data_IF_469220597002
#
_entry.id   IF_469220597002
#
_cell.length_a   1.000
_cell.length_b   1.000
_cell.length_c   1.000
_cell.angle_alpha   90.00
_cell.angle_beta   90.00
_cell.angle_gamma   90.00
#
_symmetry.space_group_name_H-M   'P 1'
#
loop_
_entity.id
_entity.type
_entity.pdbx_description
1 polymer ?
#
# COMPACT_ATOMS: atom_id res chain seq x y z
N UNK A 1 4.66 22.26 -1.97
CA UNK A 1 5.46 21.64 -1.78
C UNK A 1 5.44 21.23 0.13
N UNK A 2 5.41 19.73 -0.57
CA UNK A 2 5.28 18.87 1.16
C UNK A 2 7.09 18.96 1.60
N UNK A 3 6.81 19.42 2.90
CA UNK A 3 8.41 19.27 4.07
C UNK A 3 7.77 18.35 4.78
N UNK A 4 9.09 17.61 5.11
CA UNK A 4 9.12 16.15 5.78
C UNK A 4 10.33 16.63 7.17
N UNK A 5 10.15 16.59 7.89
CA UNK A 5 11.13 16.83 8.90
C UNK A 5 11.04 15.36 10.60
N UNK A 6 12.17 14.65 10.05
CA UNK A 6 12.32 13.71 11.00
C UNK A 6 13.06 13.82 11.77
N UNK A 7 12.06 13.01 12.98
CA UNK A 7 12.04 13.02 14.39
C UNK A 7 13.41 12.56 14.97
N UNK A 8 13.69 10.56 14.67
CA UNK A 8 14.83 10.32 14.83
C UNK A 8 16.11 9.95 14.07
N UNK A 9 16.79 8.81 14.47
CA UNK A 9 18.22 9.27 14.01
C UNK A 9 18.19 7.82 12.41
N UNK A 10 17.97 7.90 11.59
CA UNK A 10 18.04 7.01 10.27
C UNK A 10 19.28 6.07 10.50
N UNK A 11 18.86 4.76 11.41
CA UNK A 11 19.78 3.86 11.26
C UNK A 11 20.61 3.68 10.00
N UNK A 12 21.84 3.71 9.66
CA UNK A 12 22.84 3.24 8.87
C UNK A 12 23.05 1.77 8.53
N UNK A 13 21.50 1.51 8.00
CA UNK A 13 22.12 0.16 7.42
C UNK A 13 21.95 0.51 5.91
N UNK A 14 23.29 -0.39 5.78
CA UNK A 14 23.89 -0.19 4.39
C UNK A 14 22.78 -0.81 2.79
N UNK A 15 21.67 -1.01 3.48
CA UNK A 15 20.66 -1.52 2.26
C UNK A 15 19.84 -0.53 1.68
N UNK A 16 20.18 -0.15 0.06
CA UNK A 16 19.07 0.20 -0.58
C UNK A 16 17.96 -0.17 -0.63
N UNK A 17 16.88 -0.05 0.53
CA UNK A 17 15.60 -0.96 0.45
C UNK A 17 14.34 0.38 -0.64
N UNK A 18 13.06 -0.30 -0.80
CA UNK A 18 11.88 0.26 -0.69
C UNK A 18 11.22 0.64 1.02
N UNK A 19 11.67 1.78 1.42
CA UNK A 19 11.24 1.57 3.08
C UNK A 19 9.63 2.11 2.86
N UNK A 20 8.94 2.14 4.27
CA UNK A 20 7.66 3.03 4.18
C UNK A 20 7.71 3.71 5.63
N UNK A 21 7.27 4.50 5.75
CA UNK A 21 7.24 5.63 6.78
C UNK A 21 5.34 6.31 7.04
N UNK A 22 5.14 5.71 7.96
CA UNK A 22 3.71 6.35 8.34
C UNK A 22 4.04 7.89 8.62
N UNK A 23 3.32 8.32 7.93
CA UNK A 23 3.34 9.95 7.78
C UNK A 23 1.95 10.79 7.64
N UNK A 24 1.60 11.85 8.19
CA UNK A 24 0.40 12.68 7.65
C UNK A 24 0.73 14.00 7.65
N UNK A 25 -0.19 14.71 7.30
CA UNK A 25 0.05 16.08 7.05
C UNK A 25 -0.53 16.72 8.64
N UNK A 26 0.67 17.60 8.89
CA UNK A 26 0.41 18.15 10.57
C UNK A 26 -0.84 18.93 10.55
N UNK A 27 -1.80 18.97 11.17
CA UNK A 27 -3.21 19.62 11.14
C UNK A 27 -2.78 21.33 11.63
N UNK A 28 -1.52 21.48 12.32
CA UNK A 28 -1.21 22.48 13.01
C UNK A 28 -0.35 23.46 11.83
N UNK A 29 0.07 22.93 10.77
CA UNK A 29 1.43 23.53 10.04
C UNK A 29 0.96 22.87 8.17
N UNK A 30 0.24 23.77 7.67
CA UNK A 30 0.08 23.14 6.33
C UNK A 30 1.41 22.83 5.50
N UNK A 31 1.55 22.03 5.00
CA UNK A 31 2.49 21.61 3.82
C UNK A 31 3.57 20.69 4.60
N UNK A 32 3.81 20.76 6.09
CA UNK A 32 4.05 19.80 6.91
C UNK A 32 3.67 18.37 6.63
N UNK A 33 4.80 17.44 6.96
CA UNK A 33 4.57 16.10 7.10
C UNK A 33 5.15 15.77 8.35
N UNK A 34 4.20 15.29 9.36
CA UNK A 34 5.22 14.55 10.68
C UNK A 34 4.65 12.99 10.46
N UNK A 35 6.06 12.39 11.04
CA UNK A 35 5.89 10.87 11.53
C UNK A 35 6.16 10.75 12.88
N UNK A 36 5.61 9.72 13.28
CA UNK A 36 5.79 9.52 15.28
C UNK A 36 6.92 8.00 15.02
N UNK A 37 6.81 7.06 13.66
CA UNK A 37 7.01 5.89 13.56
C UNK A 37 8.65 5.77 12.98
N UNK A 38 9.75 4.55 13.32
CA UNK A 38 10.50 4.47 12.21
C UNK A 38 10.41 4.26 10.97
N UNK A 39 11.36 3.30 10.35
CA UNK A 39 11.74 3.25 8.78
C UNK A 39 11.36 1.67 9.27
N UNK A 40 10.01 1.21 8.58
CA UNK A 40 10.08 0.20 7.82
C UNK A 40 10.05 -0.53 6.28
N UNK A 41 10.84 -1.07 6.42
CA UNK A 41 11.64 -2.18 5.34
C UNK A 41 10.59 -3.15 5.01
N UNK A 42 9.69 -3.39 5.60
CA UNK A 42 8.57 -4.82 5.25
C UNK A 42 7.26 -4.01 5.05
N UNK A 43 6.37 -3.95 4.37
CA UNK A 43 5.12 -3.42 4.03
C UNK A 43 4.23 -3.56 5.19
N UNK A 44 4.37 -5.45 5.77
CA UNK A 44 3.82 -5.14 6.89
C UNK A 44 4.01 -4.22 7.98
N UNK A 45 4.97 -4.36 8.69
CA UNK A 45 5.46 -3.09 9.70
C UNK A 45 4.64 -1.98 9.66
N UNK A 46 5.09 -1.20 8.32
CA UNK A 46 3.69 -0.48 8.12
C UNK A 46 2.69 -0.42 8.47
N UNK A 47 2.26 -1.57 7.48
CA UNK A 47 0.25 -1.91 8.19
C UNK A 47 0.31 -1.94 9.64
N UNK A 48 1.07 -2.81 10.27
CA UNK A 48 0.93 -2.80 11.74
C UNK A 48 1.14 -1.45 12.41
N UNK A 49 2.24 -0.37 11.92
CA UNK A 49 1.75 0.84 12.86
C UNK A 49 0.81 1.77 12.18
N UNK A 50 -0.25 1.08 11.27
CA UNK A 50 -1.22 1.66 11.03
C UNK A 50 -2.26 1.61 12.42
N UNK A 51 -2.39 -0.16 12.12
CA UNK A 51 -2.92 -0.39 13.32
C UNK A 51 -3.46 0.27 14.55
N UNK A 52 -1.72 0.68 15.42
CA UNK A 52 -2.30 1.14 16.27
C UNK A 52 -2.61 2.36 16.99
N UNK A 53 -3.18 3.28 15.53
CA UNK A 53 -3.29 4.61 15.64
C UNK A 53 -5.14 4.17 15.35
N UNK A 54 -5.74 3.15 15.19
CA UNK A 54 -7.25 2.84 14.32
C UNK A 54 -8.11 2.27 15.81
N UNK A 55 -8.77 3.75 16.62
CA UNK A 55 -9.13 3.76 17.77
C UNK A 55 -11.13 3.86 17.73
N UNK A 56 -11.45 3.65 18.51
CA UNK A 56 -13.27 3.44 18.63
C UNK A 56 -13.55 4.73 18.35
N UNK A 57 -14.06 5.43 17.38
CA UNK A 57 -15.03 7.27 17.19
C UNK A 57 -13.72 7.22 16.17
N UNK A 58 -13.35 6.58 15.32
CA UNK A 58 -12.54 7.27 13.83
C UNK A 58 -13.08 8.23 13.52
N UNK A 59 -13.32 9.45 14.30
CA UNK A 59 -13.58 10.43 13.53
C UNK A 59 -12.97 11.86 13.35
N UNK A 60 -11.87 11.71 14.02
CA UNK A 60 -10.91 13.52 13.86
C UNK A 60 -9.26 13.06 13.99
N UNK A 61 -8.91 11.71 13.75
CA UNK A 61 -7.01 11.26 14.24
C UNK A 61 -6.23 11.82 12.64
N UNK A 62 -5.90 13.11 12.55
CA UNK A 62 -5.42 12.87 11.10
C UNK A 62 -4.32 12.12 10.26
N UNK A 63 -4.13 11.21 11.24
CA UNK A 63 -3.10 10.12 11.08
C UNK A 63 -3.79 8.83 10.12
N UNK A 64 -4.80 8.42 10.63
CA UNK A 64 -6.10 7.55 9.95
C UNK A 64 -7.25 7.87 9.22
N UNK A 65 -7.71 9.16 8.84
CA UNK A 65 -8.55 9.87 7.68
C UNK A 65 -8.23 9.13 6.40
N UNK A 66 -7.41 9.46 5.95
CA UNK A 66 -6.79 8.80 5.01
C UNK A 66 -5.70 7.70 4.72
N UNK A 67 -5.68 7.16 3.85
CA UNK A 67 -4.45 6.40 3.36
C UNK A 67 -2.87 7.21 3.12
N UNK A 68 -1.80 7.17 3.72
CA UNK A 68 -0.87 8.21 3.55
C UNK A 68 0.42 6.72 3.81
N UNK A 69 1.63 7.33 2.93
CA UNK A 69 2.59 6.71 2.79
C UNK A 69 3.68 7.55 2.68
N UNK A 70 4.74 7.47 3.13
CA UNK A 70 5.84 8.53 2.61
C UNK A 70 7.00 7.11 2.33
N UNK A 71 7.70 7.22 1.67
CA UNK A 71 8.22 6.35 0.89
C UNK A 71 9.55 6.83 0.53
N UNK A 72 10.81 5.78 0.83
CA UNK A 72 12.57 6.56 0.50
C UNK A 72 13.25 4.98 0.02
N UNK A 73 14.39 5.67 -0.54
CA UNK A 73 15.22 4.46 -0.67
C UNK A 73 16.49 4.45 0.28
N UNK A 74 15.85 5.12 1.59
CA UNK A 74 16.59 4.48 3.50
C UNK A 74 17.59 4.86 3.70
N UNK A 75 18.41 6.12 2.71
CA UNK A 75 19.66 6.78 3.46
C UNK A 75 19.85 8.14 3.25
N UNK A 76 20.59 9.16 3.67
CA UNK A 76 20.83 10.69 2.77
C UNK A 76 21.94 10.15 1.79
N UNK A 77 22.16 10.61 0.98
CA UNK A 77 22.80 11.22 -0.62
C UNK A 77 23.19 12.18 -0.84
N UNK A 78 24.39 12.67 -1.23
CA UNK A 78 24.56 13.99 -1.83
C UNK A 78 25.14 13.99 -2.98
N UNK A 79 25.91 12.91 -3.37
CA UNK A 79 26.29 12.79 -4.55
C UNK A 79 25.63 12.58 -5.88
N UNK A 80 24.66 11.18 -5.48
CA UNK A 80 23.60 10.32 -6.54
C UNK A 80 22.61 11.22 -6.42
N UNK A 81 22.09 12.54 -4.87
CA UNK A 81 20.39 12.62 -4.78
C UNK A 81 19.24 12.98 -5.66
N UNK A 82 20.07 13.86 -6.88
CA UNK A 82 19.34 13.70 -7.96
C UNK A 82 18.70 12.35 -8.84
N UNK A 83 20.20 11.68 -9.53
CA UNK A 83 19.62 10.53 -9.97
C UNK A 83 18.73 9.58 -9.26
N UNK A 84 18.97 9.42 -7.52
CA UNK A 84 17.84 8.70 -6.78
C UNK A 84 16.39 9.06 -6.48
N UNK A 85 16.19 10.71 -6.53
CA UNK A 85 15.16 11.22 -6.42
C UNK A 85 14.02 11.18 -7.57
N UNK A 86 15.47 11.27 -8.80
CA UNK A 86 14.17 10.66 -10.12
C UNK A 86 14.06 9.49 -10.49
N UNK A 87 14.83 8.53 -9.98
CA UNK A 87 14.80 6.99 -9.74
C UNK A 87 13.11 6.83 -8.81
N UNK A 88 13.16 7.04 -7.54
CA UNK A 88 12.44 6.65 -6.87
C UNK A 88 11.01 7.62 -7.18
N UNK A 89 11.22 8.70 -8.04
CA UNK A 89 9.53 9.12 -8.64
C UNK A 89 9.38 8.50 -9.42
N UNK A 90 10.02 8.08 -10.85
CA UNK A 90 9.73 7.39 -12.17
C UNK A 90 9.24 6.04 -11.38
N UNK A 91 9.64 5.35 -10.34
CA UNK A 91 8.83 3.75 -9.93
C UNK A 91 7.83 4.15 -9.01
N UNK A 92 7.32 5.69 -8.53
CA UNK A 92 6.22 5.74 -7.70
C UNK A 92 5.29 6.00 -8.57
N UNK A 93 5.56 6.94 -9.80
CA UNK A 93 4.27 6.84 -10.79
C UNK A 93 3.79 5.73 -11.14
N UNK A 94 4.99 4.73 -11.89
CA UNK A 94 4.10 3.78 -12.30
C UNK A 94 3.09 2.77 -11.18
N UNK A 95 3.94 3.47 -9.94
CA UNK A 95 3.10 2.58 -9.05
C UNK A 95 1.86 3.13 -8.47
N UNK A 96 1.77 4.59 -8.84
CA UNK A 96 0.69 5.04 -8.48
C UNK A 96 -0.07 5.31 -10.06
N UNK A 97 -0.41 4.85 -11.03
CA UNK A 97 -0.55 4.36 -12.15
C UNK A 97 -1.38 3.44 -11.92
N UNK A 98 -0.31 2.00 -11.28
CA UNK A 98 -1.66 0.81 -10.94
C UNK A 98 -2.53 1.48 -10.17
N UNK A 99 -2.34 2.09 -8.95
CA UNK A 99 -3.39 1.99 -8.02
C UNK A 99 -4.55 3.02 -8.73
N UNK A 100 -4.48 4.01 -9.22
CA UNK A 100 -5.52 5.03 -10.17
C UNK A 100 -6.26 4.48 -11.25
N UNK A 101 -5.55 3.15 -11.87
CA UNK A 101 -6.20 2.13 -12.73
C UNK A 101 -7.22 1.53 -12.12
N UNK A 102 -6.72 1.33 -10.91
CA UNK A 102 -8.10 0.22 -9.90
C UNK A 102 -8.73 1.27 -9.27
N UNK A 103 -8.34 2.35 -8.48
CA UNK A 103 -9.84 3.38 -8.21
C UNK A 103 -10.59 3.80 -9.06
N UNK A 104 -9.59 4.12 -10.78
CA UNK A 104 -10.77 4.05 -11.73
C UNK A 104 -11.84 3.48 -11.86
N UNK A 105 -11.63 2.40 -12.30
CA UNK A 105 -12.27 1.30 -12.57
C UNK A 105 -13.59 1.02 -11.18
N UNK A 106 -13.25 1.33 -10.32
CA UNK A 106 -13.92 0.97 -9.02
C UNK A 106 -14.60 2.26 -8.46
N UNK A 107 -14.22 3.29 -9.16
CA UNK A 107 -15.03 4.49 -9.16
C UNK A 107 -14.43 4.87 -7.51
N UNK A 108 -13.69 5.02 -7.19
CA UNK A 108 -12.96 5.13 -5.97
C UNK A 108 -12.01 6.62 -5.96
N UNK A 109 -12.06 7.90 -5.16
CA UNK A 109 -11.30 8.88 -5.25
C UNK A 109 -9.71 8.70 -5.45
N UNK A 110 -9.49 9.08 -6.21
CA UNK A 110 -7.38 8.72 -7.09
C UNK A 110 -6.63 9.11 -6.15
N UNK A 111 -6.09 8.15 -5.70
CA UNK A 111 -4.68 8.11 -4.73
C UNK A 111 -3.72 9.30 -5.63
N UNK A 112 -2.87 10.29 -4.71
CA UNK A 112 -2.16 11.34 -5.17
C UNK A 112 -0.84 11.00 -4.81
N UNK A 113 0.30 11.77 -5.41
CA UNK A 113 1.93 11.37 -5.43
C UNK A 113 2.23 12.74 -5.23
N UNK A 114 3.35 12.97 -4.20
CA UNK A 114 3.76 14.19 -3.91
C UNK A 114 5.31 14.27 -3.87
N UNK A 115 5.84 15.05 -4.65
CA UNK A 115 7.66 15.07 -4.57
C UNK A 115 7.52 15.60 -2.40
N UNK A 116 8.47 15.29 -1.79
CA UNK A 116 8.76 15.84 -0.45
C UNK A 116 10.23 16.27 -0.11
N UNK A 117 10.39 17.52 -0.02
CA UNK A 117 11.53 18.09 0.55
C UNK A 117 12.00 17.94 1.68
N UNK A 118 13.04 17.36 2.35
CA UNK A 118 13.75 17.44 3.58
C UNK A 118 15.53 18.10 3.78
N UNK A 119 15.71 18.04 4.90
CA UNK A 119 16.88 18.92 4.63
C UNK A 119 18.59 17.36 4.90
N UNK A 120 17.78 16.61 5.02
CA UNK A 120 18.57 15.37 5.02
C UNK A 120 19.03 14.93 3.53
N UNK A 121 18.89 15.32 2.81
CA UNK A 121 19.22 15.09 1.57
C UNK A 121 18.71 13.47 0.90
N UNK A 122 17.88 12.82 2.08
CA UNK A 122 16.84 11.60 1.21
C UNK A 122 16.14 11.79 0.60
N UNK A 123 16.00 11.00 -0.81
CA UNK A 123 14.79 11.11 -1.85
C UNK A 123 13.40 10.86 -0.95
N UNK A 124 12.10 11.20 -0.93
CA UNK A 124 10.67 11.02 -0.03
C UNK A 124 10.14 10.98 -1.11
N UNK A 125 8.79 10.08 -1.66
CA UNK A 125 7.32 10.40 -2.42
C UNK A 125 6.98 9.69 -1.47
N UNK A 126 5.78 10.65 -1.20
CA UNK A 126 4.31 11.08 -0.31
C UNK A 126 2.95 10.80 -1.17
N UNK A 127 2.56 9.54 -1.00
CA UNK A 127 1.30 8.45 -1.49
C UNK A 127 0.15 9.30 -0.79
N UNK A 128 -0.90 9.41 -1.16
CA UNK A 128 -2.18 9.90 -0.42
C UNK A 128 -3.54 9.69 -0.79
N UNK A 129 -3.81 8.30 -0.53
CA UNK A 129 -5.54 7.43 -1.00
C UNK A 129 -6.33 7.81 0.07
N UNK A 130 -7.15 7.33 -0.63
CA UNK A 130 -8.65 7.59 0.21
C UNK A 130 -8.61 7.04 0.98
N UNK A 131 -9.52 7.31 2.09
CA UNK A 131 -10.15 6.79 3.76
C UNK A 131 -10.21 5.13 3.25
N UNK A 132 -10.89 4.68 1.60
CA UNK A 132 -11.13 3.19 1.70
C UNK A 132 -10.13 2.26 2.01
N UNK A 133 -8.81 2.90 1.70
CA UNK A 133 -7.48 1.43 1.52
C UNK A 133 -7.54 1.57 3.55
N UNK A 134 -7.71 1.88 3.82
CA UNK A 134 -7.61 2.21 5.32
C UNK A 134 -9.00 1.29 6.23
N UNK A 135 -9.84 1.06 5.08
CA UNK A 135 -10.27 0.54 6.00
C UNK A 135 -10.52 -1.19 6.48
N UNK A 136 -9.29 -1.75 6.14
CA UNK A 136 -9.24 -2.96 6.39
C UNK A 136 -7.53 -3.14 6.11
N UNK A 137 -6.90 -4.29 6.93
CA UNK A 137 -5.45 -4.32 7.01
C UNK A 137 -5.29 -5.14 5.48
N UNK A 138 -5.82 -5.70 4.86
CA UNK A 138 -6.00 -6.40 3.59
C UNK A 138 -6.00 -5.75 2.42
N UNK A 139 -6.53 -4.60 2.38
CA UNK A 139 -6.68 -3.36 1.65
C UNK A 139 -5.65 -2.10 1.60
N UNK A 140 -5.17 -2.28 2.89
CA UNK A 140 -3.75 -1.76 3.06
C UNK A 140 -2.61 -1.97 2.52
N UNK A 141 -2.39 -3.72 2.22
CA UNK A 141 -2.25 -4.21 2.13
C UNK A 141 -1.76 -4.30 0.33
N UNK A 142 -2.88 -4.27 -0.01
CA UNK A 142 -3.22 -4.44 -1.04
C UNK A 142 -2.47 -2.91 -2.10
N UNK A 143 -2.73 -2.08 -1.48
CA UNK A 143 -2.32 -0.23 -2.01
C UNK A 143 -1.20 -0.72 -2.26
N UNK A 144 -0.31 -0.76 -0.78
CA UNK A 144 1.48 -0.76 -0.41
C UNK A 144 1.98 -1.72 -1.84
N UNK A 145 1.48 -3.21 -1.70
CA UNK A 145 1.71 -4.01 -2.73
C UNK A 145 1.81 -3.01 -4.44
N UNK A 146 0.73 -2.66 -4.95
CA UNK A 146 0.26 -1.77 -5.62
C UNK A 146 1.34 -0.94 -6.07
N UNK A 147 2.42 0.12 -5.10
CA UNK A 147 3.64 0.97 -5.16
C UNK A 147 4.59 0.40 -5.16
N UNK A 148 4.63 -0.72 -4.50
CA UNK A 148 5.80 -1.52 -4.72
C UNK A 148 6.17 -2.11 -5.83
N UNK A 149 5.18 -2.86 -6.60
CA UNK A 149 4.83 -3.00 -7.83
C UNK A 149 5.52 -1.90 -8.82
N UNK A 150 5.34 -0.54 -8.68
CA UNK A 150 6.06 0.04 -9.76
C UNK A 150 7.56 -0.08 -9.41
N UNK A 151 8.09 -0.53 -9.10
CA UNK A 151 10.03 -0.05 -8.96
C UNK A 151 10.38 -1.95 -9.33
N UNK A 152 9.99 -2.49 -9.60
CA UNK A 152 10.04 -3.80 -9.81
C UNK A 152 10.50 -3.83 -11.47
N UNK A 153 11.32 -5.02 -12.22
CA UNK A 153 12.35 -4.65 -13.45
C UNK A 153 11.23 -5.25 -14.62
N UNK A 154 10.10 -6.04 -13.71
CA UNK A 154 9.38 -7.00 -14.66
C UNK A 154 8.20 -6.61 -14.85
N UNK A 155 7.65 -5.34 -14.88
CA UNK A 155 6.33 -5.04 -15.14
C UNK A 155 6.94 -4.41 -16.65
N UNK A 156 5.47 -4.30 -17.70
CA UNK A 156 5.69 -3.76 -18.72
C UNK A 156 6.66 -2.51 -19.41
N UNK A 157 6.79 -2.24 -20.16
CA UNK A 157 7.93 -0.97 -19.78
C UNK A 157 6.74 0.01 -20.93
N UNK A 158 5.66 -0.55 -21.98
CA UNK A 158 4.47 0.30 -21.73
C UNK A 158 3.66 0.56 -21.32
N UNK A 159 3.72 0.53 -19.62
CA UNK A 159 2.82 -0.01 -18.35
C UNK A 159 2.09 1.51 -18.16
N UNK A 160 2.03 2.27 -18.68
CA UNK A 160 1.83 3.58 -18.21
C UNK A 160 0.58 4.18 -19.47
N UNK A 161 0.94 3.16 -20.59
CA UNK A 161 0.38 3.21 -21.85
C UNK A 161 -1.38 2.20 -21.77
N UNK A 162 -1.24 1.33 -21.25
CA UNK A 162 -2.15 0.18 -21.16
C UNK A 162 -3.54 0.87 -19.96
N UNK A 163 -4.71 0.85 -20.91
CA UNK A 163 -5.40 0.64 -20.35
C UNK A 163 -6.02 -0.42 -18.99
N UNK A 164 -7.37 -0.25 -18.32
CA UNK A 164 -7.19 -1.30 -16.99
C UNK A 164 -6.96 -2.60 -17.26
N UNK A 165 -7.86 -3.31 -18.22
CA UNK A 165 -8.17 -4.74 -18.32
C UNK A 165 -6.55 -4.97 -19.25
N UNK A 166 -5.52 -4.68 -20.24
CA UNK A 166 -4.53 -4.46 -20.50
C UNK A 166 -2.98 -4.76 -19.31
N UNK A 167 -3.94 -3.88 -18.66
CA UNK A 167 -2.66 -3.62 -17.31
C UNK A 167 -2.98 -4.96 -16.40
N UNK A 168 -4.02 -5.23 -16.10
CA UNK A 168 -4.02 -6.66 -14.80
C UNK A 168 -3.89 -7.45 -15.88
N UNK A 169 -3.95 -8.01 -16.80
CA UNK A 169 -3.54 -8.78 -18.32
C UNK A 169 -2.17 -9.12 -18.49
N UNK A 170 -1.28 -7.83 -18.81
CA UNK A 170 0.20 -8.11 -18.69
C UNK A 170 0.49 -8.23 -17.40
N UNK A 171 0.47 -7.66 -16.23
CA UNK A 171 1.10 -7.29 -14.86
C UNK A 171 1.02 -9.04 -14.43
N UNK A 172 -0.38 -9.76 -14.66
CA UNK A 172 -0.46 -11.26 -14.07
C UNK A 172 0.28 -11.84 -14.81
N UNK A 173 0.74 -11.58 -16.17
CA UNK A 173 1.54 -12.44 -17.16
C UNK A 173 2.87 -12.29 -16.49
N UNK A 174 3.56 -11.32 -16.26
CA UNK A 174 4.61 -11.08 -16.13
C UNK A 174 4.93 -11.45 -14.76
N UNK A 175 4.41 -11.23 -13.57
CA UNK A 175 4.38 -11.49 -12.62
C UNK A 175 4.66 -13.32 -12.46
N UNK A 176 3.84 -14.42 -13.36
CA UNK A 176 3.76 -15.59 -13.18
C UNK A 176 5.11 -16.01 -13.56
N UNK A 177 5.65 -15.27 -14.63
CA UNK A 177 6.57 -15.02 -15.20
C UNK A 177 7.88 -15.43 -14.91
N UNK A 178 7.66 -14.17 -13.72
CA UNK A 178 9.13 -13.82 -12.82
C UNK A 178 8.97 -14.13 -10.97
N UNK A 179 7.88 -15.30 -11.02
CA UNK A 179 7.60 -15.78 -9.81
C UNK A 179 8.40 -17.16 -9.59
N UNK A 180 9.69 -16.76 -8.99
CA UNK A 180 11.06 -17.43 -8.59
C UNK A 180 10.66 -17.90 -7.29
N UNK A 181 10.58 -18.27 -6.63
CA UNK A 181 10.81 -18.35 -4.86
C UNK A 181 9.58 -17.97 -4.35
N UNK A 182 9.62 -17.97 -3.43
CA UNK A 182 8.14 -17.81 -2.37
C UNK A 182 8.08 -16.82 -1.62
N UNK A 183 8.50 -15.61 -1.63
CA UNK A 183 8.11 -14.32 -1.31
C UNK A 183 8.56 -12.63 -1.61
N UNK A 184 8.75 -13.31 -2.70
CA UNK A 184 8.78 -11.77 -3.85
C UNK A 184 7.40 -11.12 -4.21
N UNK A 185 7.37 -9.53 -4.31
CA UNK A 185 6.48 -9.29 -5.02
C UNK A 185 5.94 -9.69 -6.53
N UNK A 186 6.44 -10.02 -7.19
CA UNK A 186 6.10 -11.10 -8.29
C UNK A 186 5.16 -12.35 -7.82
N UNK A 187 5.47 -13.22 -6.52
CA UNK A 187 5.21 -13.99 -6.68
C UNK A 187 3.69 -13.91 -5.85
N UNK A 188 3.51 -13.03 -5.04
CA UNK A 188 2.73 -12.26 -4.12
C UNK A 188 1.49 -11.46 -5.75
N UNK A 189 1.99 -10.97 -6.65
CA UNK A 189 1.07 -10.23 -6.99
C UNK A 189 0.79 -11.64 -8.05
N UNK A 190 1.49 -12.24 -8.65
CA UNK A 190 0.57 -13.57 -9.64
C UNK A 190 -0.51 -14.41 -8.81
N UNK A 191 -0.67 -14.27 -7.67
CA UNK A 191 -1.22 -15.18 -6.91
C UNK A 191 -2.53 -14.79 -6.45
N UNK A 192 -2.16 -12.66 -6.25
CA UNK A 192 -3.64 -12.17 -6.12
C UNK A 192 -4.06 -11.69 -7.15
N UNK A 193 -3.65 -11.03 -8.24
CA UNK A 193 -3.72 -10.00 -9.04
C UNK A 193 -5.29 -10.15 -9.76
N UNK A 194 -5.85 -11.52 -10.06
CA UNK A 194 -7.27 -11.86 -10.73
C UNK A 194 -8.20 -11.06 -10.27
N UNK A 195 -8.10 -11.47 -8.97
CA UNK A 195 -8.93 -11.28 -7.89
C UNK A 195 -8.56 -9.95 -6.88
N UNK A 196 -8.27 -9.10 -7.83
CA UNK A 196 -8.12 -7.87 -6.73
C UNK A 196 -9.52 -6.95 -7.89
N UNK A 197 -9.69 -6.83 -8.73
CA UNK A 197 -11.28 -6.13 -8.93
C UNK A 197 -12.37 -6.63 -8.23
N UNK A 198 -12.73 -7.69 -7.71
CA UNK A 198 -13.61 -8.59 -7.86
C UNK A 198 -13.36 -8.07 -5.79
N UNK A 199 -12.43 -8.31 -5.66
CA UNK A 199 -12.32 -7.86 -3.66
C UNK A 199 -12.70 -6.46 -4.01
N UNK A 200 -12.13 -5.40 -4.98
CA UNK A 200 -12.68 -4.26 -4.87
C UNK A 200 -14.14 -3.68 -5.19
N UNK A 201 -14.77 -4.68 -5.72
CA UNK A 201 -16.15 -4.20 -6.58
C UNK A 201 -16.80 -5.01 -5.12
N UNK A 202 -16.78 -5.55 -3.92
CA UNK A 202 -17.39 -6.00 -3.45
C UNK A 202 -16.96 -5.30 -1.87
N UNK A 203 -16.43 -4.34 -2.01
CA UNK A 203 -16.08 -3.27 -1.04
C UNK A 203 -17.38 -2.75 0.26
N UNK A 204 -18.29 -2.93 -0.79
CA UNK A 204 -19.63 -2.16 -0.19
C UNK A 204 -20.40 -3.51 0.95
N UNK A 205 -19.53 -4.99 0.27
CA UNK A 205 -20.71 -5.72 0.61
C UNK A 205 -19.84 -6.42 1.86
N UNK A 206 -18.17 -6.34 1.59
CA UNK A 206 -17.73 -6.61 2.91
C UNK A 206 -17.27 -5.72 4.07
N UNK A 207 -17.26 -4.78 3.89
CA UNK A 207 -17.10 -3.74 5.01
C UNK A 207 -18.21 -2.95 5.62
N UNK A 208 -18.87 -2.64 4.49
CA UNK A 208 -20.59 -1.66 4.85
C UNK A 208 -21.01 -2.28 6.01
N UNK A 209 -21.26 -0.97 7.26
CA UNK A 209 -21.83 -1.31 8.22
C UNK A 209 -21.14 -1.98 9.71
N UNK A 210 -19.99 -2.08 9.40
CA UNK A 210 -18.88 -2.54 10.00
C UNK A 210 -17.69 -1.46 10.36
N UNK A 211 -17.14 -1.16 11.69
CA UNK A 211 -16.48 -0.52 12.19
C UNK A 211 -15.01 -0.66 11.40
N UNK A 212 -14.13 0.51 11.04
CA UNK A 212 -12.90 -0.03 11.10
C UNK A 212 -11.98 -0.50 12.15
N UNK A 213 -11.84 -0.50 12.96
CA UNK A 213 -11.85 -1.03 14.55
C UNK A 213 -11.91 -2.38 14.25
N UNK A 214 -13.01 -2.88 14.39
CA UNK A 214 -13.50 -4.65 13.98
C UNK A 214 -12.49 -5.27 12.90
N UNK A 215 -12.02 -4.31 11.84
CA UNK A 215 -11.28 -5.25 10.41
C UNK A 215 -9.88 -5.06 10.91
N UNK A 216 -9.37 -4.29 11.87
CA UNK A 216 -8.07 -4.46 12.79
C UNK A 216 -7.86 -5.02 13.76
N UNK A 217 -8.44 -5.86 14.51
CA UNK A 217 -8.60 -6.31 15.57
C UNK A 217 -7.53 -7.41 16.02
N UNK A 218 -6.46 -7.49 16.54
CA UNK A 218 -5.78 -8.39 16.25
C UNK A 218 -5.51 -9.55 16.38
N UNK A 219 -6.83 -10.17 17.44
CA UNK A 219 -7.56 -10.81 17.66
C UNK A 219 -8.25 -12.22 16.28
N UNK A 220 -8.16 -11.08 15.36
CA UNK A 220 -8.96 -11.82 13.98
C UNK A 220 -7.80 -11.90 12.71
N UNK A 221 -6.75 -11.59 13.03
CA UNK A 221 -5.11 -11.24 12.40
C UNK A 221 -4.76 -12.39 12.76
N UNK A 222 -3.85 -12.77 11.45
CA UNK A 222 -2.64 -13.74 12.03
C UNK A 222 -1.23 -12.63 12.67
N UNK A 223 -0.42 -13.38 13.72
CA UNK A 223 -0.03 -13.07 14.09
C UNK A 223 0.87 -11.83 14.21
N UNK A 224 1.69 -10.88 15.30
CA UNK A 224 2.34 -9.87 15.24
C UNK A 224 3.86 -10.28 14.60
N UNK A 225 4.35 -11.97 15.12
CA UNK A 225 6.23 -11.38 15.16
C UNK A 225 6.30 -12.09 14.18
N UNK A 226 5.66 -12.68 12.48
CA UNK A 226 6.47 -13.38 11.45
C UNK A 226 5.55 -13.50 10.51
N UNK A 227 4.70 -13.47 10.42
CA UNK A 227 3.86 -13.72 9.15
C UNK A 227 2.62 -12.88 9.26
N UNK A 228 2.52 -11.62 8.55
CA UNK A 228 1.53 -10.74 8.83
C UNK A 228 0.82 -10.24 7.88
N UNK A 229 -0.41 -9.81 8.22
CA UNK A 229 -1.78 -9.98 6.84
C UNK A 229 -1.82 -9.33 5.85
N UNK A 230 -1.57 -10.19 4.67
CA UNK A 230 -0.96 -9.93 3.43
C UNK A 230 -2.69 -10.30 2.49
N UNK A 231 -2.70 -9.16 1.48
CA UNK A 231 -4.24 -9.45 0.65
C UNK A 231 -4.20 -10.87 -0.12
N UNK A 232 -2.57 -11.22 -0.15
CA UNK A 232 -2.82 -13.25 -0.22
C UNK A 232 -3.45 -13.65 0.29
N UNK A 233 -3.39 -13.61 1.71
CA UNK A 233 -3.90 -14.09 2.92
C UNK A 233 -5.41 -14.70 3.10
N UNK A 234 -6.11 -13.21 2.71
CA UNK A 234 -7.36 -13.11 2.30
C UNK A 234 -8.02 -14.19 1.39
N UNK A 235 -6.76 -13.87 0.41
CA UNK A 235 -7.59 -13.83 -1.40
C UNK A 235 -7.48 -15.17 -1.08
N UNK A 236 -6.31 -16.26 -0.77
CA UNK A 236 -6.32 -18.04 -0.40
C UNK A 236 -6.82 -18.50 0.43
N UNK A 237 -7.31 -17.89 1.35
CA UNK A 237 -8.52 -18.39 2.44
C UNK A 237 -7.51 -18.82 3.69
N UNK A 238 -6.06 -18.43 4.19
CA UNK A 238 -4.89 -18.79 4.89
C UNK A 238 -4.86 -17.66 5.77
N UNK A 239 -6.01 -16.49 6.15
CA UNK A 239 -6.41 -15.54 6.72
C UNK A 239 -6.76 -16.14 8.33
N UNK A 240 -6.29 -15.53 9.42
CA UNK A 240 -6.88 -16.26 10.81
C UNK A 240 -8.17 -15.30 10.86
N UNK A 241 -8.65 -14.47 9.88
CA UNK A 241 -9.88 -13.26 9.70
C UNK A 241 -10.88 -14.79 8.89
N UNK A 242 -11.41 -15.46 8.86
CA UNK A 242 -12.30 -16.89 8.62
C UNK A 242 -13.89 -16.05 8.34
N UNK A 243 -14.19 -15.59 9.17
CA UNK A 243 -14.93 -14.53 9.05
C UNK A 243 -15.45 -13.57 7.86
N UNK A 244 -14.46 -13.30 7.50
CA UNK A 244 -13.92 -12.38 6.70
C UNK A 244 -14.17 -12.71 4.95
N UNK A 245 -13.10 -13.72 5.41
CA UNK A 245 -13.05 -15.09 3.71
C UNK A 245 -14.21 -15.68 3.48
N UNK A 246 -14.76 -16.22 4.53
CA UNK A 246 -16.28 -16.90 4.34
C UNK A 246 -17.51 -15.49 3.50
N UNK A 247 -17.10 -14.64 3.65
CA UNK A 247 -18.06 -13.29 3.49
C UNK A 247 -17.88 -12.85 2.10
N UNK A 248 -16.44 -12.99 1.13
CA UNK A 248 -15.75 -12.57 0.62
C UNK A 248 -16.48 -13.97 -0.57
N UNK A 249 -16.09 -15.05 -0.24
CA UNK A 249 -16.57 -16.30 -1.07
C UNK A 249 -17.94 -16.67 -1.15
N UNK A 250 -19.02 -15.97 -0.33
CA UNK A 250 -20.45 -15.59 -0.50
C UNK A 250 -21.14 -15.09 -1.52
N UNK A 251 -20.11 -13.69 -1.53
CA UNK A 251 -20.75 -12.31 -2.49
C UNK A 251 -20.06 -13.14 -3.76
N UNK A 252 -18.85 -13.49 -3.96
CA UNK A 252 -18.54 -13.95 -5.07
C UNK A 252 -18.90 -14.91 -5.98
N UNK A 253 -19.79 -15.96 -4.71
CA UNK A 253 -20.58 -16.91 -5.87
C UNK A 253 -22.36 -16.41 -5.41
N UNK A 254 -22.43 -14.88 -5.53
CA UNK A 254 -23.89 -14.81 -5.83
C UNK A 254 -23.50 -13.82 -7.28
N UNK A 255 -22.58 -13.11 -7.30
CA UNK A 255 -22.10 -12.46 -8.32
C UNK A 255 -21.72 -13.24 -9.78
N UNK A 256 -21.49 -14.54 -9.59
CA UNK A 256 -21.47 -15.58 -10.50
C UNK A 256 -22.45 -16.40 -10.99
N UNK A 257 -23.59 -15.79 -10.28
CA UNK A 257 -25.14 -16.08 -10.62
C UNK A 257 -25.86 -15.32 -11.45
N UNK A 258 -25.25 -14.01 -11.18
CA UNK A 258 -26.17 -12.91 -12.07
C UNK A 258 -25.61 -12.35 -13.21
#
# INVERSE_FOLDING_TARGET
>A
MLNYHHISSWGRTIYRGYYYIHTWPDPKKPGQLVSRDGTFNCREFFIESYRDNIRDGDTYEPRVLKAYALVTLGRPENSLFDSWNNSLLKDSEKGLYIINSFEHEHKWPKTRLYKVSNRDNIPFMFFLGPRKWTMSPYLMSLWTLMMRIGRNSWIPKNLMELDHENLVRQLAINAKTNASGSSGDSSQTSATIRSWDNFMSLYGGLFGHISRKYHWDRKRLNGHNSRPEGIRMLLTGTTKYQELYRKYRNLLAKEAKT
#
